data_IF_030040836255
#
_entry.id   IF_030040836255
#
_cell.length_a   1.000
_cell.length_b   1.000
_cell.length_c   1.000
_cell.angle_alpha   90.00
_cell.angle_beta   90.00
_cell.angle_gamma   90.00
#
_symmetry.space_group_name_H-M   'P 1'
#
loop_
_entity.id
_entity.type
_entity.pdbx_description
1 polymer ?
#
# COMPACT_ATOMS: atom_id res chain seq x y z
N UNK A 1 -77.95 -29.56 -53.25
CA UNK A 1 -78.03 -28.06 -52.76
C UNK A 1 -76.75 -27.80 -52.05
N UNK A 2 -76.16 -27.23 -52.19
CA UNK A 2 -74.60 -26.94 -51.19
C UNK A 2 -74.65 -25.77 -51.30
N UNK A 3 -74.98 -24.92 -49.45
CA UNK A 3 -75.31 -23.70 -49.10
C UNK A 3 -73.32 -22.96 -49.27
N UNK A 4 -73.13 -22.28 -49.98
CA UNK A 4 -72.10 -21.60 -49.71
C UNK A 4 -72.03 -20.20 -48.35
N UNK A 5 -71.49 -20.39 -47.38
CA UNK A 5 -71.22 -19.40 -46.42
C UNK A 5 -70.25 -18.23 -46.83
N UNK A 6 -70.24 -17.27 -46.96
CA UNK A 6 -69.48 -15.94 -47.26
C UNK A 6 -69.63 -15.50 -46.06
N UNK A 7 -68.03 -16.01 -45.81
CA UNK A 7 -67.29 -14.98 -44.45
C UNK A 7 -66.45 -13.37 -45.03
N UNK A 8 -67.12 -12.11 -44.80
CA UNK A 8 -66.77 -11.24 -45.02
C UNK A 8 -65.92 -10.92 -43.49
N UNK A 9 -64.32 -10.66 -43.79
CA UNK A 9 -63.42 -9.80 -43.17
C UNK A 9 -63.03 -8.13 -42.83
N UNK A 10 -64.01 -7.64 -42.15
CA UNK A 10 -63.38 -6.51 -41.97
C UNK A 10 -62.04 -5.76 -41.77
N UNK A 11 -61.38 -5.51 -42.55
CA UNK A 11 -60.45 -5.04 -41.83
C UNK A 11 -60.43 -3.45 -41.30
N UNK A 12 -60.11 -3.30 -40.27
CA UNK A 12 -59.90 -2.46 -39.51
C UNK A 12 -57.94 -1.64 -39.95
N UNK A 13 -58.07 -0.17 -39.71
CA UNK A 13 -56.52 0.00 -40.45
C UNK A 13 -55.75 0.60 -39.19
N UNK A 14 -54.81 -0.03 -38.76
CA UNK A 14 -53.66 -0.17 -37.44
C UNK A 14 -53.30 1.62 -37.67
N UNK A 15 -53.54 2.16 -36.81
CA UNK A 15 -53.06 3.89 -37.04
C UNK A 15 -51.46 3.40 -36.31
N UNK A 16 -50.89 3.80 -36.88
CA UNK A 16 -48.97 4.02 -36.47
C UNK A 16 -48.86 4.88 -35.53
N UNK A 17 -48.63 4.65 -34.39
CA UNK A 17 -48.01 5.30 -33.73
C UNK A 17 -47.06 5.87 -33.90
N UNK A 18 -46.57 7.41 -34.57
CA UNK A 18 -45.07 7.53 -34.67
C UNK A 18 -44.71 8.11 -33.19
N UNK A 19 -43.14 7.01 -33.24
CA UNK A 19 -42.41 7.79 -31.78
C UNK A 19 -41.55 8.86 -31.88
N UNK A 20 -41.33 9.53 -31.50
CA UNK A 20 -40.80 11.09 -31.90
C UNK A 20 -39.23 10.33 -31.67
N UNK A 21 -38.25 10.89 -31.99
CA UNK A 21 -36.98 10.38 -31.93
C UNK A 21 -36.23 11.09 -30.70
N UNK A 22 -35.87 10.65 -29.45
CA UNK A 22 -35.66 11.54 -28.49
C UNK A 22 -34.31 12.32 -28.72
N UNK A 23 -34.21 13.14 -28.53
CA UNK A 23 -32.75 13.89 -28.96
C UNK A 23 -31.83 13.86 -27.83
N UNK A 24 -30.56 13.01 -28.19
CA UNK A 24 -29.81 12.82 -26.91
C UNK A 24 -29.25 13.73 -26.02
N UNK A 25 -29.88 14.19 -25.11
CA UNK A 25 -29.45 15.51 -23.75
C UNK A 25 -27.84 15.87 -24.28
N UNK A 26 -27.33 16.55 -24.80
CA UNK A 26 -26.08 16.84 -24.43
C UNK A 26 -25.61 17.02 -23.25
N UNK A 27 -24.63 16.33 -22.97
CA UNK A 27 -24.34 16.23 -21.73
C UNK A 27 -23.47 17.34 -21.46
N UNK A 28 -23.55 17.75 -20.25
CA UNK A 28 -22.91 19.30 -19.84
C UNK A 28 -21.42 19.27 -19.65
N UNK A 29 -20.44 19.70 -20.40
CA UNK A 29 -19.24 19.67 -20.45
C UNK A 29 -18.53 19.47 -19.03
N UNK A 30 -17.60 18.21 -18.35
CA UNK A 30 -17.33 17.70 -16.83
C UNK A 30 -16.12 18.72 -17.53
N UNK A 31 -16.29 20.18 -16.44
CA UNK A 31 -15.17 20.65 -16.47
C UNK A 31 -14.25 19.97 -15.83
N UNK A 32 -12.89 19.68 -16.43
CA UNK A 32 -12.02 19.18 -15.87
C UNK A 32 -11.19 20.20 -14.87
N UNK A 33 -11.14 20.02 -13.76
CA UNK A 33 -9.99 20.32 -12.83
C UNK A 33 -8.86 20.13 -12.80
N UNK A 34 -8.04 21.32 -13.42
CA UNK A 34 -6.51 20.59 -13.90
C UNK A 34 -6.21 21.13 -12.15
N UNK A 35 -5.47 19.50 -11.51
CA UNK A 35 -5.18 19.69 -10.45
C UNK A 35 -3.50 20.00 -10.83
N UNK A 36 -2.98 21.32 -9.68
CA UNK A 36 -1.71 21.67 -10.27
C UNK A 36 -0.49 20.50 -9.77
N UNK A 37 0.16 20.42 -10.74
CA UNK A 37 1.43 19.69 -10.52
C UNK A 37 2.39 20.23 -9.17
N UNK A 38 2.39 19.54 -8.25
CA UNK A 38 3.20 20.16 -7.09
C UNK A 38 4.82 19.46 -7.49
N UNK A 39 5.68 20.67 -7.54
CA UNK A 39 7.18 20.01 -7.61
C UNK A 39 7.25 19.54 -5.97
N UNK A 40 7.83 18.37 -5.79
CA UNK A 40 8.20 17.57 -4.74
C UNK A 40 10.24 17.42 -5.00
N UNK A 41 10.86 18.01 -3.96
CA UNK A 41 11.95 17.88 -4.17
C UNK A 41 12.29 16.83 -2.87
N UNK A 42 12.83 15.39 -3.15
CA UNK A 42 12.73 14.50 -1.72
C UNK A 42 14.35 14.54 -1.23
N UNK A 43 13.98 13.75 0.25
CA UNK A 43 15.03 13.90 1.12
C UNK A 43 16.29 13.90 0.97
N UNK A 44 16.38 12.89 -0.55
CA UNK A 44 17.93 12.51 -1.00
C UNK A 44 18.55 14.14 -1.40
N UNK A 45 17.90 14.75 -2.60
CA UNK A 45 18.43 15.91 -2.84
C UNK A 45 18.56 17.43 -2.10
N UNK A 46 17.56 17.17 -0.95
CA UNK A 46 17.69 18.23 -0.02
C UNK A 46 18.69 18.52 0.78
N UNK A 47 19.18 16.68 0.90
CA UNK A 47 20.92 16.61 1.72
C UNK A 47 21.67 16.76 1.13
N UNK A 48 21.59 16.36 -0.40
CA UNK A 48 23.00 17.07 -1.26
C UNK A 48 22.98 18.05 -1.03
N UNK A 49 21.78 19.48 -1.80
CA UNK A 49 21.65 20.82 -2.40
C UNK A 49 22.19 21.35 -0.61
N UNK A 50 21.60 21.08 0.65
CA UNK A 50 21.81 22.04 1.93
C UNK A 50 22.35 21.67 2.79
N UNK A 51 22.62 20.24 2.85
CA UNK A 51 23.27 19.57 4.48
C UNK A 51 24.19 18.26 4.11
N UNK A 52 25.02 18.29 3.01
CA UNK A 52 26.03 17.29 2.94
C UNK A 52 27.46 17.82 3.90
N UNK A 53 27.08 18.78 4.09
CA UNK A 53 28.56 18.98 4.69
C UNK A 53 28.01 18.45 6.70
N UNK A 54 26.89 17.42 7.14
CA UNK A 54 27.09 17.12 8.26
C UNK A 54 27.75 15.25 8.13
N UNK A 55 27.88 15.16 6.57
CA UNK A 55 27.93 14.17 6.14
C UNK A 55 30.06 13.93 6.16
N UNK A 56 30.62 14.88 5.91
CA UNK A 56 32.40 15.15 6.04
C UNK A 56 32.96 14.66 7.14
N UNK A 57 33.48 13.58 6.59
CA UNK A 57 34.36 12.89 7.85
C UNK A 57 33.65 11.77 8.03
N UNK A 58 32.30 11.28 7.97
CA UNK A 58 31.77 10.60 8.38
C UNK A 58 31.97 9.10 7.71
N UNK A 59 31.93 7.93 8.11
CA UNK A 59 31.74 6.67 7.61
C UNK A 59 30.34 6.58 7.43
N UNK A 60 29.36 6.74 6.43
CA UNK A 60 27.88 6.35 5.89
C UNK A 60 27.72 5.13 5.28
N UNK A 61 26.42 4.49 5.92
CA UNK A 61 25.84 3.41 5.60
C UNK A 61 24.44 4.36 4.80
N UNK A 62 24.00 3.08 4.01
CA UNK A 62 22.72 3.47 3.23
C UNK A 62 21.71 2.33 3.51
N UNK A 63 20.65 2.43 4.03
CA UNK A 63 19.38 1.89 3.96
C UNK A 63 18.84 1.97 2.88
N UNK A 64 18.69 1.15 1.96
CA UNK A 64 17.67 1.78 0.47
C UNK A 64 17.60 0.50 0.04
N UNK A 65 16.40 0.65 -1.52
CA UNK A 65 16.63 -0.08 -2.37
C UNK A 65 16.43 0.04 -3.69
N UNK A 66 15.62 -0.23 -4.55
CA UNK A 66 15.65 0.50 -6.16
C UNK A 66 14.58 1.64 -6.20
N UNK A 67 13.92 1.95 -4.72
CA UNK A 67 13.00 3.49 -5.18
C UNK A 67 13.99 4.71 -4.32
N UNK A 68 15.29 4.33 -3.65
CA UNK A 68 15.81 5.35 -3.37
C UNK A 68 16.80 5.91 -4.37
N UNK A 69 15.72 7.18 -5.03
CA UNK A 69 16.27 7.76 -6.47
C UNK A 69 16.22 9.07 -6.54
N UNK A 70 16.54 10.00 -6.68
CA UNK A 70 15.85 11.25 -6.91
C UNK A 70 15.12 12.36 -8.36
N UNK A 71 14.47 13.08 -8.33
CA UNK A 71 13.39 13.26 -9.30
C UNK A 71 14.04 12.57 -11.07
N UNK A 72 15.18 12.50 -11.06
CA UNK A 72 15.58 12.16 -12.51
C UNK A 72 15.89 10.87 -12.49
N UNK A 73 15.47 9.89 -11.29
CA UNK A 73 15.32 8.34 -11.45
C UNK A 73 17.05 7.64 -11.28
N UNK A 74 17.92 8.86 -10.75
CA UNK A 74 19.34 8.42 -10.50
C UNK A 74 19.35 7.89 -8.89
N UNK A 75 20.00 6.70 -9.38
CA UNK A 75 20.17 5.70 -7.68
C UNK A 75 20.96 6.63 -6.70
N UNK A 76 20.59 6.46 -5.21
CA UNK A 76 20.82 7.46 -4.39
C UNK A 76 22.20 6.94 -4.19
N UNK A 77 22.52 5.45 -4.14
CA UNK A 77 24.10 4.76 -4.08
C UNK A 77 24.87 5.33 -4.93
N UNK A 78 24.72 6.12 -6.71
CA UNK A 78 25.30 6.66 -7.22
C UNK A 78 25.51 7.92 -6.90
N UNK A 79 24.50 8.76 -6.68
CA UNK A 79 24.37 10.31 -6.34
C UNK A 79 25.73 10.29 -4.67
N UNK A 80 24.98 9.03 -4.24
CA UNK A 80 26.10 9.33 -3.08
C UNK A 80 27.97 9.25 -3.11
N UNK A 81 27.61 7.90 -4.03
CA UNK A 81 29.50 7.32 -4.31
C UNK A 81 29.84 8.69 -4.65
N UNK A 82 29.07 9.57 -5.97
CA UNK A 82 30.13 10.23 -6.96
C UNK A 82 30.48 11.65 -6.13
N UNK A 83 29.81 12.33 -4.94
CA UNK A 83 29.99 13.15 -4.15
C UNK A 83 31.07 13.56 -3.35
N UNK A 84 32.06 14.03 -3.40
CA UNK A 84 33.63 14.05 -3.07
C UNK A 84 33.64 14.00 -1.84
N UNK A 85 32.42 14.57 -0.71
CA UNK A 85 32.43 15.04 0.44
C UNK A 85 31.59 13.57 1.13
N UNK A 86 31.36 12.61 0.74
CA UNK A 86 30.36 11.68 1.63
C UNK A 86 31.73 10.37 1.32
N UNK A 87 31.60 9.35 2.19
CA UNK A 87 32.22 8.43 2.66
C UNK A 87 31.56 7.23 2.77
N UNK A 88 30.54 6.63 1.29
CA UNK A 88 29.79 5.50 1.60
C UNK A 88 30.36 4.21 1.70
N UNK A 89 30.40 3.27 3.03
CA UNK A 89 30.95 2.45 3.21
C UNK A 89 30.03 0.63 2.78
N UNK A 90 29.00 1.23 3.06
CA UNK A 90 27.96 -0.20 3.45
C UNK A 90 26.88 0.25 2.68
N UNK A 91 25.96 -1.15 2.50
CA UNK A 91 24.58 -0.82 1.94
C UNK A 91 23.52 -1.97 3.09
N UNK A 92 22.29 -1.77 3.11
CA UNK A 92 21.97 -2.05 3.90
C UNK A 92 20.41 -2.27 3.03
N UNK A 93 20.01 -3.22 3.34
CA UNK A 93 18.23 -3.65 2.04
C UNK A 93 17.72 -4.44 2.52
N UNK A 94 16.36 -3.67 2.55
CA UNK A 94 15.17 -4.35 3.04
C UNK A 94 14.63 -5.37 2.74
N UNK A 95 13.50 -6.28 3.15
CA UNK A 95 12.66 -7.06 1.80
C UNK A 95 12.27 -6.71 0.22
N UNK A 96 12.75 -7.36 -0.56
CA UNK A 96 13.26 -7.58 -2.08
C UNK A 96 14.57 -7.11 -2.27
N UNK A 97 15.51 -6.97 -1.44
CA UNK A 97 16.93 -6.47 -1.73
C UNK A 97 17.21 -5.17 -2.42
N UNK A 98 17.91 -4.60 -2.53
CA UNK A 98 18.89 -3.55 -2.61
C UNK A 98 18.73 -3.03 -4.10
N UNK A 99 18.35 -4.14 -5.37
CA UNK A 99 17.30 -3.59 -6.57
C UNK A 99 16.32 -4.45 -6.97
N UNK A 100 15.43 -4.57 -5.67
CA UNK A 100 13.98 -4.94 -5.83
C UNK A 100 13.87 -6.41 -6.39
N UNK A 101 14.80 -7.40 -6.62
CA UNK A 101 14.66 -8.51 -8.10
C UNK A 101 13.71 -9.46 -6.90
N UNK A 102 13.72 -9.45 -5.66
CA UNK A 102 13.49 -10.41 -4.91
C UNK A 102 12.04 -10.89 -4.87
N UNK A 103 11.28 -11.72 -4.95
CA UNK A 103 9.87 -12.06 -4.12
C UNK A 103 9.36 -11.39 -3.31
N UNK A 104 8.13 -11.57 -2.62
CA UNK A 104 7.29 -11.37 -1.12
C UNK A 104 7.67 -12.45 -0.68
N UNK A 105 8.32 -12.45 0.60
CA UNK A 105 8.76 -13.22 1.48
C UNK A 105 9.97 -14.40 1.43
N UNK A 106 10.98 -14.00 0.31
CA UNK A 106 11.68 -14.48 -0.64
C UNK A 106 13.33 -13.73 0.26
N UNK A 107 13.67 -15.09 0.82
CA UNK A 107 15.07 -14.60 1.35
C UNK A 107 15.97 -13.96 0.94
N UNK A 108 16.20 -12.66 1.16
CA UNK A 108 17.48 -12.22 0.18
C UNK A 108 19.31 -12.06 1.34
N UNK A 109 19.86 -12.62 0.17
CA UNK A 109 21.53 -13.12 0.96
C UNK A 109 22.13 -11.78 0.53
N UNK A 110 23.27 -11.32 2.25
CA UNK A 110 23.75 -10.60 2.06
C UNK A 110 24.88 -10.66 0.82
N UNK A 111 25.53 -9.50 0.45
CA UNK A 111 26.55 -10.13 -0.59
C UNK A 111 27.59 -8.75 -0.72
N UNK A 112 27.91 -8.41 -1.91
CA UNK A 112 28.54 -6.97 -2.92
C UNK A 112 27.80 -6.65 -3.73
N UNK A 113 27.38 -5.47 -3.68
CA UNK A 113 26.56 -4.86 -5.10
C UNK A 113 27.45 -4.86 -6.00
N UNK A 114 27.49 -5.36 -7.40
CA UNK A 114 28.15 -5.30 -8.16
C UNK A 114 29.00 -4.04 -9.01
N UNK A 115 27.52 -3.50 -8.95
CA UNK A 115 27.74 -1.81 -9.49
C UNK A 115 28.47 -0.96 -8.37
N UNK A 116 28.34 -0.89 -7.13
CA UNK A 116 28.86 0.19 -6.59
C UNK A 116 30.49 -0.25 -5.95
N UNK A 117 30.39 -1.56 -6.03
CA UNK A 117 31.21 -2.46 -4.71
C UNK A 117 31.11 -2.51 -3.51
N UNK A 118 30.35 -2.03 -2.84
CA UNK A 118 29.89 -1.80 -1.82
C UNK A 118 29.18 -3.32 -0.96
N UNK A 119 29.68 -3.51 0.01
CA UNK A 119 29.04 -4.48 1.12
C UNK A 119 27.50 -4.42 1.10
N UNK A 120 26.82 -5.30 0.74
CA UNK A 120 24.71 -5.35 1.24
C UNK A 120 24.89 -6.10 2.11
N UNK A 121 24.45 -5.35 3.25
CA UNK A 121 23.74 -6.53 4.84
C UNK A 121 22.32 -6.56 4.30
N UNK A 122 21.93 -7.86 4.26
CA UNK A 122 20.42 -7.92 4.13
C UNK A 122 19.73 -8.26 4.78
N UNK A 123 18.73 -7.22 5.37
CA UNK A 123 17.69 -6.84 6.69
C UNK A 123 16.57 -7.97 6.55
N UNK A 124 16.44 -8.94 5.26
CA UNK A 124 15.34 -10.01 5.11
C UNK A 124 16.03 -11.11 4.30
N UNK A 125 16.95 -11.60 5.45
CA UNK A 125 17.56 -13.14 4.92
C UNK A 125 17.79 -14.03 5.78
N UNK A 126 18.61 -13.75 7.26
CA UNK A 126 19.30 -14.88 8.31
C UNK A 126 18.95 -13.76 9.73
N UNK A 127 18.71 -12.54 9.13
CA UNK A 127 18.34 -11.59 10.22
C UNK A 127 17.44 -10.32 9.85
N UNK A 128 16.52 -9.83 10.04
CA UNK A 128 15.82 -9.05 10.26
C UNK A 128 16.16 -7.87 10.74
N UNK A 129 17.20 -7.82 11.51
CA UNK A 129 17.43 -6.09 12.95
C UNK A 129 19.13 -6.29 12.40
N UNK A 130 19.86 -5.54 12.43
CA UNK A 130 21.64 -5.35 11.91
C UNK A 130 21.78 -5.74 13.05
N UNK A 131 23.02 -6.26 13.12
CA UNK A 131 23.84 -6.80 13.94
C UNK A 131 24.62 -6.30 14.38
N UNK A 132 25.57 -6.18 15.38
CA UNK A 132 26.67 -5.45 15.77
C UNK A 132 27.61 -5.36 15.34
N UNK A 133 27.87 -6.58 14.32
CA UNK A 133 29.21 -6.74 13.30
C UNK A 133 28.73 -5.53 12.08
N UNK A 134 27.73 -5.81 11.99
CA UNK A 134 27.08 -5.28 10.03
C UNK A 134 27.35 -3.68 10.76
N UNK A 135 27.15 -2.80 12.25
CA UNK A 135 26.61 -1.53 12.53
C UNK A 135 28.19 -1.30 12.69
N UNK A 136 29.48 -2.27 12.72
CA UNK A 136 30.51 -2.07 13.37
C UNK A 136 31.42 -0.86 12.37
N UNK A 137 31.89 0.53 13.19
CA UNK A 137 32.62 1.58 12.60
C UNK A 137 31.71 2.12 11.83
N UNK A 138 29.68 2.32 11.47
CA UNK A 138 29.43 3.35 10.80
C UNK A 138 29.03 4.20 11.58
N UNK A 139 29.26 5.55 11.48
CA UNK A 139 28.71 6.81 11.85
C UNK A 139 27.28 6.69 11.64
N UNK A 140 27.30 7.12 10.86
CA UNK A 140 25.93 7.53 9.91
C UNK A 140 25.21 6.66 9.36
N UNK A 141 23.68 6.44 10.11
CA UNK A 141 22.80 5.11 8.53
C UNK A 141 21.92 6.31 7.96
N UNK A 142 22.18 6.43 6.78
CA UNK A 142 20.92 7.30 5.86
C UNK A 142 20.28 6.16 5.77
N UNK A 143 18.64 6.55 5.64
CA UNK A 143 17.37 5.76 4.73
C UNK A 143 17.15 5.67 3.93
N UNK A 144 16.76 5.74 3.12
CA UNK A 144 15.89 6.13 1.82
C UNK A 144 14.90 4.67 1.26
N UNK A 145 13.99 4.91 1.67
CA UNK A 145 12.78 4.13 1.14
C UNK A 145 11.74 4.81 0.88
N UNK A 146 11.11 4.22 -0.35
CA UNK A 146 9.74 4.69 -0.61
C UNK A 146 8.41 3.21 -0.21
N UNK A 147 8.02 3.73 1.43
CA UNK A 147 6.79 3.36 2.06
C UNK A 147 5.85 3.35 1.19
N UNK A 148 4.58 2.41 1.34
CA UNK A 148 3.31 3.17 0.91
C UNK A 148 2.16 3.04 1.93
N UNK A 149 2.61 3.73 2.85
CA UNK A 149 1.87 4.40 3.99
C UNK A 149 0.49 3.39 4.49
N UNK A 150 1.15 1.64 4.79
CA UNK A 150 0.34 0.83 5.47
C UNK A 150 0.92 0.16 6.11
N UNK A 151 0.83 -0.01 7.92
CA UNK A 151 1.53 -0.56 8.51
C UNK A 151 2.52 -1.73 8.16
N UNK A 152 1.26 -3.10 7.32
CA UNK A 152 1.82 -4.30 6.81
C UNK A 152 2.63 -4.37 5.85
N UNK A 153 3.12 -3.23 5.29
CA UNK A 153 4.35 -3.46 4.31
C UNK A 153 5.48 -2.71 5.49
N UNK A 154 6.81 -4.12 4.89
CA UNK A 154 7.37 -4.36 5.92
C UNK A 154 8.78 -3.62 6.17
N UNK A 155 8.11 -2.57 5.40
CA UNK A 155 9.81 -1.31 5.85
C UNK A 155 10.03 -0.34 6.78
N UNK A 156 8.48 -0.15 7.60
CA UNK A 156 8.51 0.38 8.40
C UNK A 156 9.06 -0.79 9.88
N UNK A 157 8.97 -1.50 9.96
CA UNK A 157 9.76 -2.87 10.96
C UNK A 157 10.56 -2.47 10.86
N UNK A 158 11.65 -2.68 9.38
CA UNK A 158 12.74 -2.35 8.80
C UNK A 158 13.49 -0.90 9.82
N UNK A 159 12.84 0.01 9.37
CA UNK A 159 12.68 1.17 10.04
C UNK A 159 13.19 1.33 11.25
N UNK A 160 12.62 0.85 12.04
CA UNK A 160 12.37 0.22 13.63
C UNK A 160 13.30 -0.49 14.03
N UNK A 161 13.50 -1.36 13.45
CA UNK A 161 14.65 -2.46 13.73
C UNK A 161 16.28 -1.62 13.19
N UNK A 162 16.27 -0.83 12.53
CA UNK A 162 17.44 -0.02 12.13
C UNK A 162 17.41 1.26 13.42
N UNK A 163 16.37 1.43 13.72
CA UNK A 163 16.97 2.81 15.05
C UNK A 163 17.33 1.65 16.37
N UNK A 164 16.73 1.13 16.69
CA UNK A 164 17.10 0.08 17.46
C UNK A 164 18.75 -0.71 17.31
N UNK A 165 19.19 -1.20 16.52
CA UNK A 165 20.25 -1.15 16.36
C UNK A 165 21.22 -0.03 16.75
N UNK A 166 21.18 1.27 15.67
CA UNK A 166 21.55 2.34 15.94
C UNK A 166 22.02 2.70 17.32
N UNK A 167 20.80 2.39 18.30
CA UNK A 167 20.81 2.64 19.78
C UNK A 167 21.61 1.94 20.28
N UNK A 168 22.24 0.94 20.09
CA UNK A 168 22.68 -0.03 20.55
C UNK A 168 24.94 0.04 19.94
N UNK A 169 24.85 0.80 18.75
CA UNK A 169 25.86 0.72 18.05
C UNK A 169 26.15 2.69 18.41
N UNK A 170 26.04 3.21 18.42
CA UNK A 170 25.90 4.79 18.77
C UNK A 170 25.73 5.89 17.29
N UNK A 171 25.24 4.95 16.58
CA UNK A 171 25.04 5.34 14.89
C UNK A 171 23.78 6.83 14.81
N UNK A 172 24.42 7.73 14.44
CA UNK A 172 23.24 8.68 14.22
C UNK A 172 22.13 7.80 12.78
N UNK A 173 20.85 8.19 12.64
CA UNK A 173 20.17 7.43 11.76
C UNK A 173 19.31 9.27 11.17
N UNK A 174 19.53 9.12 9.75
CA UNK A 174 19.24 10.57 9.21
C UNK A 174 17.93 9.66 8.03
N UNK A 175 16.76 9.88 8.09
CA UNK A 175 15.93 9.36 7.46
C UNK A 175 15.63 10.20 6.23
N UNK A 176 15.55 10.42 4.94
CA UNK A 176 15.19 10.90 3.84
C UNK A 176 13.98 10.81 3.48
N UNK A 177 13.48 11.62 3.81
CA UNK A 177 11.76 11.53 4.07
C UNK A 177 11.17 11.41 2.09
N UNK A 178 9.90 10.97 2.08
CA UNK A 178 9.33 10.29 0.87
C UNK A 178 8.03 10.71 1.09
N UNK A 179 7.40 11.23 0.27
CA UNK A 179 5.42 11.21 0.03
C UNK A 179 5.20 10.03 0.61
N UNK A 180 3.91 9.66 1.26
CA UNK A 180 3.28 8.64 1.61
C UNK A 180 2.48 8.65 0.45
N UNK A 181 1.89 7.74 0.05
CA UNK A 181 1.34 7.30 -1.40
C UNK A 181 -0.34 7.23 -1.03
N UNK A 182 -0.79 7.53 -0.03
CA UNK A 182 -2.39 6.84 0.81
C UNK A 182 -2.54 8.96 1.11
N UNK A 183 -1.38 9.82 0.79
CA UNK A 183 -1.84 11.18 1.64
C UNK A 183 -1.33 11.02 3.03
N UNK A 184 -2.01 11.91 4.04
CA UNK A 184 -1.74 12.21 5.35
C UNK A 184 -3.22 12.77 6.11
N UNK A 185 -4.04 12.77 4.98
CA UNK A 185 -5.87 13.33 6.18
C UNK A 185 -6.49 11.86 5.97
N UNK A 186 -5.97 10.93 5.51
CA UNK A 186 -7.47 10.04 5.89
C UNK A 186 -6.41 8.74 6.90
N UNK A 187 -6.89 8.12 8.16
CA UNK A 187 -6.65 7.13 8.70
C UNK A 187 -7.42 5.74 9.21
N UNK A 188 -7.09 5.07 8.77
CA UNK A 188 -8.18 3.91 8.34
C UNK A 188 -7.56 2.69 9.57
N UNK A 189 -8.58 1.55 9.73
CA UNK A 189 -8.36 0.10 10.21
C UNK A 189 -7.82 0.35 11.73
N UNK A 190 -7.54 -0.94 12.23
CA UNK A 190 -7.66 -0.85 13.83
C UNK A 190 -5.87 -0.69 13.75
N UNK A 191 -5.73 -0.11 14.94
CA UNK A 191 -4.29 -0.27 15.79
C UNK A 191 -3.93 -1.48 16.21
N UNK A 192 -2.72 -1.96 16.30
CA UNK A 192 -2.58 -3.08 16.15
C UNK A 192 -2.20 -3.70 17.56
N UNK A 193 -2.90 -5.05 18.01
CA UNK A 193 -3.20 -4.88 19.07
C UNK A 193 -1.39 -5.84 19.04
N UNK A 194 -0.71 -5.78 20.65
CA UNK A 194 0.31 -6.44 20.67
C UNK A 194 0.64 -8.30 20.72
N UNK A 195 -0.41 -8.65 20.72
CA UNK A 195 -1.18 -10.10 20.44
C UNK A 195 -0.51 -10.59 19.01
N UNK A 196 -0.99 -9.82 18.05
CA UNK A 196 -1.09 -9.70 16.86
C UNK A 196 0.34 -9.16 16.13
N UNK A 197 1.57 -8.41 17.11
CA UNK A 197 2.55 -8.12 16.43
C UNK A 197 3.78 -9.41 15.60
N UNK A 198 3.75 -8.92 15.05
CA UNK A 198 4.86 -9.61 13.94
C UNK A 198 5.46 -8.80 12.52
N UNK A 199 6.49 -9.32 11.92
CA UNK A 199 6.99 -8.34 10.82
C UNK A 199 6.46 -7.51 10.23
N UNK A 200 5.39 -8.05 10.02
CA UNK A 200 4.48 -7.47 8.88
C UNK A 200 3.28 -6.45 10.02
N UNK A 201 3.67 -6.14 11.04
CA UNK A 201 3.12 -4.81 11.96
C UNK A 201 3.95 -5.32 13.75
N UNK A 202 5.01 -4.27 13.33
CA UNK A 202 6.06 -4.34 14.91
C UNK A 202 5.31 -3.19 15.53
N UNK A 203 5.18 -2.06 14.95
CA UNK A 203 4.68 -1.41 16.30
C UNK A 203 3.20 -0.90 15.93
N UNK A 204 2.43 -0.49 16.97
CA UNK A 204 1.28 -0.13 17.61
C UNK A 204 0.50 1.04 16.64
N UNK A 205 0.58 1.12 15.31
CA UNK A 205 -0.10 2.34 14.56
C UNK A 205 -1.28 1.71 13.85
N UNK A 206 -1.96 2.14 13.14
CA UNK A 206 -3.17 1.70 12.27
C UNK A 206 -3.05 1.26 11.53
N UNK A 207 -3.61 0.40 10.48
CA UNK A 207 -3.76 0.03 9.03
C UNK A 207 -3.15 0.45 8.30
N UNK A 208 -3.79 2.33 7.95
CA UNK A 208 -3.32 3.31 6.98
C UNK A 208 -2.97 4.66 8.20
N UNK A 209 -1.71 4.92 8.04
CA UNK A 209 -1.74 5.62 9.18
C UNK A 209 -1.14 6.83 9.05
N UNK A 210 -1.09 7.20 7.92
CA UNK A 210 -0.77 8.89 7.09
C UNK A 210 0.19 9.63 7.58
N UNK A 211 0.90 9.03 8.23
CA UNK A 211 2.20 9.50 8.26
C UNK A 211 3.76 9.36 7.39
N UNK A 212 4.84 10.02 7.21
CA UNK A 212 5.67 9.69 6.28
C UNK A 212 6.48 9.13 7.02
N UNK A 213 7.63 8.73 6.32
CA UNK A 213 8.35 7.26 6.99
C UNK A 213 9.37 8.47 8.01
N UNK A 214 9.55 9.53 7.65
CA UNK A 214 10.25 10.53 8.84
C UNK A 214 9.85 10.54 9.76
N UNK A 215 8.53 11.10 9.96
CA UNK A 215 7.19 10.66 10.76
C UNK A 215 6.74 9.74 11.66
N UNK A 216 6.88 8.61 10.81
CA UNK A 216 7.29 7.44 11.55
C UNK A 216 8.66 7.00 12.55
N UNK A 217 9.68 7.50 12.47
CA UNK A 217 10.85 7.74 12.60
C UNK A 217 10.65 8.13 13.91
N UNK A 218 10.54 9.66 13.88
CA UNK A 218 10.26 10.20 14.86
C UNK A 218 9.21 9.77 16.44
N UNK A 219 8.30 9.60 15.94
CA UNK A 219 7.14 8.77 16.58
C UNK A 219 7.84 7.43 17.49
N UNK A 220 8.46 6.58 17.05
CA UNK A 220 9.57 5.41 17.09
C UNK A 220 10.16 5.78 18.32
N UNK A 221 11.14 6.66 18.05
CA UNK A 221 12.33 7.19 18.81
C UNK A 221 11.28 7.97 20.14
N UNK A 222 10.98 8.78 19.66
CA UNK A 222 9.90 9.43 20.93
C UNK A 222 9.27 8.59 21.97
N UNK A 223 8.11 7.43 21.47
CA UNK A 223 7.25 6.71 22.18
C UNK A 223 7.90 5.54 22.99
N UNK A 224 9.20 5.63 22.07
CA UNK A 224 10.91 3.75 22.61
C UNK A 224 11.51 4.60 23.59
N UNK A 225 11.32 6.04 23.42
CA UNK A 225 12.14 6.82 24.06
C UNK A 225 13.61 5.76 24.02
N UNK A 226 13.69 6.08 22.61
CA UNK A 226 14.92 5.31 22.21
C UNK A 226 16.28 6.09 22.20
N UNK A 227 17.77 6.00 22.71
CA UNK A 227 18.48 7.05 22.39
C UNK A 227 19.03 7.39 21.46
N UNK A 228 18.48 6.50 20.49
CA UNK A 228 19.12 6.62 18.94
C UNK A 228 18.88 8.02 18.57
N UNK A 229 20.62 9.04 18.06
CA UNK A 229 20.31 9.75 17.51
C UNK A 229 19.75 9.78 16.49
N UNK A 230 17.81 10.90 16.00
CA UNK A 230 17.62 10.67 14.80
C UNK A 230 17.59 11.96 14.04
N UNK A 231 17.90 12.35 12.85
CA UNK A 231 17.53 13.38 12.16
C UNK A 231 16.59 12.95 10.82
N UNK A 232 15.52 13.62 10.70
CA UNK A 232 14.41 13.77 9.20
C UNK A 232 14.83 14.68 8.91
N UNK A 233 15.45 14.85 7.23
CA UNK A 233 15.49 15.65 6.10
C UNK A 233 14.47 15.21 5.39
N UNK A 234 13.87 16.37 5.65
CA UNK A 234 11.93 17.19 5.35
C UNK A 234 12.35 17.38 3.96
N UNK A 235 11.22 16.50 2.76
CA UNK A 235 10.76 16.76 1.70
C UNK A 235 10.66 18.53 1.28
N UNK A 236 10.58 19.03 0.44
CA UNK A 236 9.79 20.14 0.03
C UNK A 236 8.85 19.73 -0.45
N UNK A 237 7.63 20.94 -0.47
CA UNK A 237 6.77 20.80 -1.39
C UNK A 237 5.29 19.76 -1.11
N UNK A 238 6.00 18.54 -0.65
CA UNK A 238 4.89 17.59 -0.07
C UNK A 238 4.16 18.29 1.05
N UNK A 239 2.38 17.99 0.93
CA UNK A 239 1.56 18.26 1.92
C UNK A 239 0.57 17.09 2.08
N UNK A 240 -0.20 16.57 3.05
CA UNK A 240 -0.95 16.00 3.84
C UNK A 240 -2.16 15.36 2.48
N UNK A 241 -2.41 16.35 2.07
CA UNK A 241 -3.76 16.50 1.01
C UNK A 241 -3.58 15.90 -0.06
N UNK A 242 -2.08 15.82 -0.65
CA UNK A 242 -1.41 15.78 -2.03
C UNK A 242 -1.39 13.70 -1.93
N UNK A 243 -2.13 13.11 -2.79
CA UNK A 243 -2.21 11.94 -3.56
C UNK A 243 -1.55 11.45 -4.64
N UNK A 244 -0.78 10.82 -4.91
CA UNK A 244 0.09 10.58 -5.66
C UNK A 244 -0.49 10.50 -7.36
N UNK A 245 -2.08 10.08 -7.07
CA UNK A 245 -2.67 10.17 -9.08
C UNK A 245 -2.73 10.97 -9.51
N UNK A 246 -2.70 12.53 -8.64
CA UNK A 246 -3.26 13.42 -9.29
C UNK A 246 -2.18 14.90 -9.57
N UNK A 247 -1.20 14.55 -8.16
CA UNK A 247 -0.53 15.57 -7.92
C UNK A 247 1.70 15.97 -8.31
N UNK A 248 2.01 14.64 -8.16
CA UNK A 248 3.23 14.53 -8.14
C UNK A 248 4.17 14.30 -9.34
N UNK A 249 4.69 14.97 -9.30
CA UNK A 249 5.77 15.08 -10.42
C UNK A 249 7.22 13.92 -10.07
N UNK A 250 7.39 13.04 -9.39
CA UNK A 250 7.96 11.80 -8.65
C UNK A 250 7.72 10.78 -9.76
N UNK A 251 8.60 10.29 -10.60
CA UNK A 251 8.66 8.59 -10.75
C UNK A 251 8.39 8.00 -10.30
N UNK A 252 6.91 6.89 -10.21
CA UNK A 252 6.55 6.05 -9.15
C UNK A 252 8.07 4.47 -9.73
N UNK A 253 8.59 4.29 -8.92
CA UNK A 253 9.56 3.42 -8.92
C UNK A 253 8.72 2.41 -7.77
N UNK A 254 8.21 1.16 -8.79
CA UNK A 254 8.06 0.04 -7.92
C UNK A 254 8.61 -0.04 -6.76
N UNK A 255 7.78 -0.19 -5.50
CA UNK A 255 8.48 -0.26 -4.10
C UNK A 255 8.72 -2.19 -3.48
N UNK A 256 7.86 -3.34 -4.50
CA UNK A 256 7.85 -4.62 -3.97
C UNK A 256 7.70 -4.43 -5.93
N UNK A 257 8.15 -5.93 -6.33
CA UNK A 257 7.65 -6.36 -7.41
C UNK A 257 5.82 -6.30 -7.67
N UNK A 258 5.03 -6.22 -6.53
CA UNK A 258 3.64 -6.80 -7.04
C UNK A 258 2.90 -5.21 -6.55
N UNK A 259 3.97 -3.91 -6.53
CA UNK A 259 3.35 -2.51 -6.21
C UNK A 259 3.46 -2.03 -7.23
N UNK A 260 2.63 -2.16 -8.65
CA UNK A 260 3.08 -1.17 -9.77
C UNK A 260 2.86 -0.09 -10.05
N UNK A 261 2.13 0.39 -9.20
CA UNK A 261 1.51 1.78 -9.65
C UNK A 261 0.95 2.19 -8.09
N UNK A 262 0.76 3.72 -8.17
CA UNK A 262 0.32 4.13 -6.96
C UNK A 262 -1.57 3.71 -6.88
N UNK A 263 -1.92 3.42 -8.06
CA UNK A 263 -3.32 3.04 -7.87
C UNK A 263 -3.60 1.61 -7.00
N UNK A 264 -2.50 0.52 -6.94
CA UNK A 264 -1.79 -0.51 -6.53
C UNK A 264 -1.78 -0.30 -4.91
N UNK A 265 -1.04 1.15 -4.80
CA UNK A 265 -0.98 1.23 -3.32
C UNK A 265 -2.46 1.92 -2.37
N UNK A 266 -2.92 2.04 -3.29
CA UNK A 266 -4.07 2.75 -2.68
C UNK A 266 -5.05 1.75 -2.19
N UNK A 267 -5.28 0.83 -3.04
CA UNK A 267 -5.97 -0.46 -2.62
C UNK A 267 -5.31 -1.36 -1.85
N UNK A 268 -4.15 -1.41 -1.77
CA UNK A 268 -3.28 -2.47 -1.06
C UNK A 268 -3.76 -2.17 0.65
N UNK A 269 -4.05 -1.44 1.20
CA UNK A 269 -4.48 -1.49 2.81
C UNK A 269 -5.53 -2.69 3.18
N UNK A 270 -6.81 -2.57 2.41
CA UNK A 270 -8.07 -3.34 1.96
C UNK A 270 -7.81 -4.75 1.44
N UNK A 271 -7.52 -4.60 0.15
CA UNK A 271 -7.07 -5.91 -0.50
C UNK A 271 -5.45 -6.63 0.11
N UNK A 272 -4.79 -6.33 0.43
CA UNK A 272 -3.90 -7.48 1.37
C UNK A 272 -4.03 -8.24 2.39
N UNK A 273 -5.61 -8.00 2.57
CA UNK A 273 -6.27 -8.67 3.24
C UNK A 273 -6.27 -9.88 3.00
N UNK A 274 -6.49 -10.46 1.65
CA UNK A 274 -6.45 -11.47 1.08
C UNK A 274 -5.58 -12.50 0.87
N UNK A 275 -4.52 -12.04 1.46
CA UNK A 275 -3.35 -12.59 1.91
C UNK A 275 -3.23 -13.50 2.83
N UNK A 276 -4.67 -13.28 3.78
CA UNK A 276 -4.78 -14.14 4.87
C UNK A 276 -5.85 -14.94 4.44
N UNK A 277 -6.52 -14.88 3.47
CA UNK A 277 -7.41 -16.23 3.07
C UNK A 277 -7.14 -16.85 1.67
N UNK A 278 -8.02 -17.90 1.28
CA UNK A 278 -8.03 -18.86 0.42
C UNK A 278 -7.88 -18.11 -0.84
N UNK A 279 -8.60 -16.59 -1.21
CA UNK A 279 -8.78 -16.17 -2.11
C UNK A 279 -7.59 -15.59 -3.01
N UNK A 280 -7.09 -15.37 -4.08
CA UNK A 280 -5.99 -14.54 -5.03
C UNK A 280 -6.26 -13.16 -4.95
N UNK A 281 -5.33 -12.09 -4.53
CA UNK A 281 -4.90 -10.93 -4.04
C UNK A 281 -4.54 -10.46 -5.63
N UNK A 282 -4.52 -11.30 -6.89
CA UNK A 282 -4.19 -10.88 -7.66
C UNK A 282 -2.43 -11.37 -8.24
N UNK A 283 -1.78 -11.36 -7.52
CA UNK A 283 0.16 -11.96 -7.64
C UNK A 283 -0.17 -12.44 -8.46
N UNK A 284 0.69 -12.53 -9.47
CA UNK A 284 0.99 -13.10 -10.75
C UNK A 284 -0.06 -12.68 -11.64
N UNK A 285 -0.85 -11.88 -12.04
CA UNK A 285 -1.26 -11.22 -12.66
C UNK A 285 -0.71 -9.68 -13.18
N UNK A 286 -1.15 -8.94 -14.19
CA UNK A 286 -1.23 -7.34 -14.90
C UNK A 286 -1.52 -6.51 -13.42
N UNK A 287 -2.34 -6.95 -12.67
CA UNK A 287 -2.64 -5.50 -11.89
C UNK A 287 -2.88 -6.47 -10.06
N UNK A 288 -1.80 -7.07 -9.53
CA UNK A 288 -1.47 -7.56 -8.07
C UNK A 288 -1.92 -6.71 -7.38
N UNK A 289 -3.15 -7.13 -6.28
CA UNK A 289 -4.09 -5.95 -5.13
C UNK A 289 -4.94 -5.28 -5.93
N UNK A 290 -5.05 -5.35 -7.08
CA UNK A 290 -6.30 -4.50 -7.98
C UNK A 290 -7.26 -5.90 -8.20
N UNK A 291 -7.12 -6.96 -8.70
CA UNK A 291 -7.70 -8.33 -8.73
C UNK A 291 -7.82 -9.13 -7.89
N UNK A 292 -9.12 -9.60 -7.71
CA UNK A 292 -9.30 -10.79 -6.41
C UNK A 292 -10.43 -11.22 -6.69
N UNK A 293 -9.84 -12.87 -6.88
CA UNK A 293 -10.87 -13.61 -7.16
C UNK A 293 -10.27 -15.09 -6.84
N UNK A 294 -11.20 -15.96 -7.30
CA UNK A 294 -10.64 -17.76 -7.06
C UNK A 294 -11.66 -17.81 -8.72
N UNK A 295 -10.85 -19.60 -8.79
CA UNK A 295 -11.65 -20.23 -9.49
C UNK A 295 -13.08 -20.86 -9.44
N UNK A 296 -13.85 -20.38 -8.36
CA UNK A 296 -15.23 -20.57 -7.48
C UNK A 296 -16.01 -19.33 -7.67
N UNK A 297 -15.28 -18.23 -7.67
CA UNK A 297 -16.23 -17.03 -7.52
C UNK A 297 -16.90 -16.49 -8.95
N UNK A 298 -18.17 -16.42 -8.94
CA UNK A 298 -18.79 -15.12 -9.89
C UNK A 298 -18.48 -14.06 -10.03
N UNK A 299 -17.74 -13.74 -10.81
CA UNK A 299 -17.50 -11.89 -10.74
C UNK A 299 -18.48 -11.21 -11.36
N UNK A 300 -18.80 -11.85 -11.95
CA UNK A 300 -20.44 -10.60 -12.41
C UNK A 300 -21.11 -10.94 -11.11
N UNK A 301 -21.65 -11.62 -10.27
CA UNK A 301 -22.77 -11.40 -9.32
C UNK A 301 -21.57 -11.16 -8.23
N UNK A 302 -20.64 -10.78 -7.86
CA UNK A 302 -19.69 -10.30 -6.97
C UNK A 302 -19.91 -8.95 -7.12
N UNK A 303 -19.23 -8.54 -8.43
CA UNK A 303 -19.36 -6.87 -8.77
C UNK A 303 -20.74 -6.48 -8.59
N UNK A 304 -21.99 -7.06 -8.62
CA UNK A 304 -23.07 -6.30 -8.37
C UNK A 304 -23.33 -6.10 -7.00
N UNK A 305 -23.27 -7.19 -6.41
CA UNK A 305 -23.21 -7.34 -5.16
C UNK A 305 -22.62 -6.15 -3.95
N UNK A 306 -21.36 -5.90 -4.55
CA UNK A 306 -20.23 -4.66 -4.01
C UNK A 306 -20.83 -3.32 -4.34
N UNK A 307 -21.21 -2.69 -5.54
CA UNK A 307 -21.66 -2.02 -6.21
C UNK A 307 -22.88 -1.49 -5.56
N UNK A 308 -23.99 -2.75 -5.30
CA UNK A 308 -24.95 -2.27 -4.51
C UNK A 308 -24.78 -1.79 -2.67
N UNK A 309 -23.46 -2.02 -2.58
CA UNK A 309 -23.49 -1.59 -1.44
C UNK A 309 -22.91 0.24 -1.01
N UNK A 310 -22.93 0.66 -1.99
CA UNK A 310 -22.59 2.38 -2.58
C UNK A 310 -20.98 2.55 -1.56
N UNK A 311 -20.05 1.89 -1.39
CA UNK A 311 -19.06 1.98 -1.16
C UNK A 311 -18.12 3.21 -1.16
N UNK A 312 -18.15 4.22 -0.53
CA UNK A 312 -17.71 5.64 -1.49
C UNK A 312 -16.04 5.14 -2.42
N UNK A 313 -16.33 6.40 -2.80
CA UNK A 313 -14.84 6.28 -4.03
C UNK A 313 -14.39 4.86 -4.56
N UNK A 314 -15.43 4.33 -4.92
CA UNK A 314 -14.87 2.94 -5.38
C UNK A 314 -16.09 2.36 -6.21
N UNK A 315 -15.65 1.58 -7.23
CA UNK A 315 -16.38 0.24 -8.34
C UNK A 315 -16.07 -0.81 -8.53
N UNK A 316 -16.51 -1.51 -8.66
CA UNK A 316 -16.34 -3.01 -9.40
C UNK A 316 -16.61 -3.47 -10.35
N UNK A 317 -15.39 -4.18 -11.02
CA UNK A 317 -15.81 -4.72 -12.38
C UNK A 317 -15.22 -6.05 -12.75
N UNK A 318 -16.53 -6.74 -13.32
CA UNK A 318 -15.76 -8.15 -13.08
C UNK A 318 -14.95 -8.04 -13.74
N UNK A 319 -13.98 -9.43 -13.78
CA UNK A 319 -12.65 -9.41 -14.32
C UNK A 319 -12.55 -11.23 -14.46
N UNK A 320 -11.87 -11.85 -15.19
CA UNK A 320 -11.37 -13.06 -15.60
C UNK A 320 -9.60 -12.55 -15.46
N UNK A 321 -8.76 -13.41 -14.46
CA UNK A 321 -7.45 -13.68 -15.11
C UNK A 321 -6.86 -15.25 -14.63
N UNK A 322 -5.69 -15.10 -15.25
CA UNK A 322 -5.28 -16.43 -14.78
C UNK A 322 -3.47 -16.16 -14.40
N UNK A 323 -3.14 -16.25 -12.82
CA UNK A 323 -1.94 -15.80 -12.09
C UNK A 323 -0.88 -16.62 -12.57
N UNK A 324 0.28 -16.50 -12.95
CA UNK A 324 1.34 -17.37 -13.57
C UNK A 324 2.10 -18.09 -12.20
N UNK A 325 2.03 -17.05 -10.94
CA UNK A 325 2.57 -17.63 -9.67
C UNK A 325 1.90 -17.29 -8.80
N UNK A 326 1.99 -17.64 -7.27
CA UNK A 326 1.40 -17.57 -5.95
C UNK A 326 0.03 -19.03 -6.16
N UNK A 327 -1.17 -18.07 -5.21
CA UNK A 327 -2.74 -18.51 -5.21
C UNK A 327 -2.76 -18.99 -6.87
N UNK A 328 -3.18 -20.09 -6.99
CA UNK A 328 -4.24 -20.61 -8.16
C UNK A 328 -3.23 -20.56 -9.08
N UNK A 329 -2.23 -20.73 -9.32
CA UNK A 329 -0.72 -20.25 -10.74
C UNK A 329 -2.08 -21.43 -11.32
N UNK A 330 -1.36 -20.85 -12.90
CA UNK A 330 -2.10 -21.48 -14.06
C UNK A 330 -3.53 -22.00 -14.37
N UNK A 331 -4.66 -21.61 -13.46
CA UNK A 331 -5.97 -21.66 -13.04
C UNK A 331 -6.54 -20.47 -13.41
N UNK A 332 -7.78 -20.26 -14.15
CA UNK A 332 -8.93 -19.09 -14.30
C UNK A 332 -9.02 -19.14 -12.87
N UNK A 333 -8.92 -17.96 -12.63
CA UNK A 333 -9.59 -16.95 -11.88
C UNK A 333 -10.68 -16.19 -11.94
N UNK A 334 -11.94 -15.89 -11.99
CA UNK A 334 -13.11 -14.92 -11.99
C UNK A 334 -13.29 -14.11 -10.37
N UNK A 335 -13.43 -12.74 -10.67
CA UNK A 335 -13.80 -12.09 -9.65
C UNK A 335 -13.72 -10.82 -9.90
N UNK A 336 -13.42 -9.47 -8.99
CA UNK A 336 -13.86 -8.32 -8.98
C UNK A 336 -11.91 -7.46 -9.84
N UNK A 337 -12.36 -6.39 -10.29
CA UNK A 337 -11.06 -5.33 -10.27
C UNK A 337 -12.22 -4.26 -9.59
N UNK A 338 -10.92 -3.94 -8.82
CA UNK A 338 -11.07 -2.89 -7.50
C UNK A 338 -10.96 -1.42 -7.90
N UNK A 339 -11.43 -0.99 -8.30
CA UNK A 339 -11.19 0.44 -9.06
C UNK A 339 -11.78 2.16 -8.43
N UNK A 340 -10.91 2.23 -7.42
CA UNK A 340 -11.07 3.95 -6.70
C UNK A 340 -11.49 4.55 -8.21
N UNK A 341 -12.61 5.60 -7.68
CA UNK A 341 -12.90 6.77 -8.64
C UNK A 341 -12.87 8.01 -8.08
N UNK A 342 -12.61 8.10 -6.61
CA UNK A 342 -12.77 9.14 -5.75
C UNK A 342 -11.68 9.19 -4.64
N UNK A 343 -10.31 9.28 -4.53
CA UNK A 343 -9.39 9.13 -3.46
C UNK A 343 -9.55 10.23 -1.92
N UNK A 344 -10.38 10.99 -2.58
CA UNK A 344 -10.96 12.04 -0.98
C UNK A 344 -11.74 11.41 -0.53
N UNK A 345 -12.45 10.23 -0.64
CA UNK A 345 -13.72 9.77 -0.05
C UNK A 345 -13.49 7.95 0.04
N UNK A 346 -12.31 7.56 -1.13
CA UNK A 346 -12.18 6.09 -0.84
C UNK A 346 -11.75 5.77 0.22
N UNK A 347 -12.13 4.95 0.78
CA UNK A 347 -11.64 3.91 2.33
C UNK A 347 -11.09 2.71 2.12
N UNK A 348 -9.88 2.39 1.80
CA UNK A 348 -9.33 1.19 1.41
C UNK A 348 -9.56 -0.37 2.26
N UNK A 349 -9.74 -0.15 3.82
CA UNK A 349 -9.65 -0.94 4.51
C UNK A 349 -10.69 -1.32 4.70
N UNK A 350 -11.94 -0.61 4.85
CA UNK A 350 -13.08 -0.66 5.11
C UNK A 350 -13.88 -1.49 3.60
N UNK A 351 -13.54 -1.20 2.48
CA UNK A 351 -13.56 -1.42 1.05
C UNK A 351 -13.24 -3.19 1.60
N UNK A 352 -11.97 -3.23 1.64
CA UNK A 352 -10.97 -4.64 1.85
C UNK A 352 -12.32 -5.43 2.52
N UNK A 353 -12.45 -5.14 4.16
CA UNK A 353 -13.51 -5.81 4.66
C UNK A 353 -15.10 -6.26 4.23
N UNK A 354 -14.95 -5.17 3.48
CA UNK A 354 -16.60 -5.24 2.28
C UNK A 354 -16.54 -6.36 1.78
N UNK A 355 -15.48 -6.36 1.10
CA UNK A 355 -15.20 -7.65 0.16
C UNK A 355 -14.76 -8.62 0.55
N UNK A 356 -13.93 -9.01 1.50
CA UNK A 356 -13.89 -10.48 2.35
C UNK A 356 -15.34 -10.88 2.89
N UNK A 357 -16.34 -9.71 3.22
CA UNK A 357 -17.58 -10.48 3.99
C UNK A 357 -17.83 -11.00 2.90
N UNK A 358 -18.27 -9.89 1.73
CA UNK A 358 -19.45 -10.54 0.60
C UNK A 358 -19.09 -11.77 0.13
N UNK A 359 -17.71 -12.11 -0.03
CA UNK A 359 -17.09 -13.34 -0.78
C UNK A 359 -17.35 -14.57 0.75
N UNK A 360 -16.91 -14.28 1.76
CA UNK A 360 -17.69 -15.23 2.82
C UNK A 360 -18.38 -15.66 2.77
N UNK A 361 -19.90 -14.18 2.65
CA UNK A 361 -21.10 -14.86 2.31
C UNK A 361 -21.56 -15.30 1.17
N UNK A 362 -21.20 -15.27 0.11
CA UNK A 362 -21.43 -16.33 -1.20
C UNK A 362 -20.94 -17.33 -0.97
N UNK A 363 -19.84 -17.57 -0.83
CA UNK A 363 -19.36 -18.73 -0.61
C UNK A 363 -18.85 -19.42 0.19
N UNK A 364 -20.16 -19.53 1.60
CA UNK A 364 -19.12 -20.35 3.28
C UNK A 364 -18.69 -21.55 3.13
N UNK A 365 -19.05 -22.12 2.35
CA UNK A 365 -18.48 -23.97 2.28
C UNK A 365 -17.14 -23.57 1.67
N UNK A 366 -16.90 -22.68 0.61
CA UNK A 366 -15.25 -22.98 -0.18
C UNK A 366 -14.58 -21.21 0.46
N UNK A 367 -14.62 -20.69 0.82
CA UNK A 367 -14.36 -19.86 1.48
C UNK A 367 -13.12 -20.06 3.09
N UNK A 368 -12.29 -20.03 2.90
CA UNK A 368 -11.23 -20.24 4.00
C UNK A 368 -10.55 -18.79 4.64
N UNK A 369 -10.26 -18.71 5.38
CA UNK A 369 -9.10 -18.20 6.37
C UNK A 369 -8.09 -18.65 6.56
N UNK A 370 -6.68 -18.05 5.97
CA UNK A 370 -5.65 -19.11 6.71
C UNK A 370 -5.46 -19.26 8.40
N UNK A 371 -5.08 -20.92 7.91
CA UNK A 371 -4.81 -21.50 9.12
C UNK A 371 -3.65 -20.65 10.00
N UNK A 372 -3.31 -20.56 11.26
CA UNK A 372 -2.44 -20.16 12.29
C UNK A 372 -2.87 -19.26 13.58
N UNK A 373 -1.46 -19.46 14.13
CA UNK A 373 -1.73 -19.04 15.86
C UNK A 373 -0.75 -17.56 16.20
N UNK A 374 -1.28 -16.32 15.54
CA UNK A 374 -2.13 -16.12 15.90
C UNK A 374 -2.90 -16.37 13.70
N UNK A 375 -3.92 -16.17 13.03
CA UNK A 375 -3.62 -16.29 11.86
C UNK A 375 -3.12 -15.65 11.01
N UNK A 376 -2.79 -14.99 9.65
CA UNK A 376 -2.22 -14.27 8.94
C UNK A 376 -3.28 -13.07 8.67
N UNK A 377 -4.18 -13.34 8.75
CA UNK A 377 -5.32 -12.31 8.20
C UNK A 377 -5.75 -11.43 10.18
N UNK A 378 -5.27 -12.17 11.03
CA UNK A 378 -5.20 -11.05 12.62
C UNK A 378 -3.97 -10.60 12.27
N UNK A 379 -2.98 -11.23 11.94
CA UNK A 379 -1.70 -10.24 11.95
C UNK A 379 -1.69 -8.99 10.93
N UNK A 380 -2.12 -9.46 9.95
CA UNK A 380 -2.91 -8.20 8.35
C UNK A 380 -3.33 -7.17 9.32
N UNK A 381 -4.83 -7.46 9.79
CA UNK A 381 -5.44 -6.22 10.73
C UNK A 381 -5.15 -5.97 11.80
N UNK A 382 -4.52 -6.57 12.43
CA UNK A 382 -4.05 -6.20 13.79
C UNK A 382 -4.52 -6.50 15.25
N UNK A 383 -5.42 -7.22 14.82
CA UNK A 383 -6.59 -7.29 15.45
C UNK A 383 -7.67 -9.13 15.23
N UNK A 384 -7.78 -9.83 15.86
CA UNK A 384 -8.84 -11.07 15.45
C UNK A 384 -10.19 -10.30 15.67
N UNK A 385 -10.50 -9.38 16.24
CA UNK A 385 -11.70 -8.39 15.86
C UNK A 385 -12.26 -8.43 14.44
N UNK A 386 -11.92 -8.25 13.76
CA UNK A 386 -12.00 -7.82 11.94
C UNK A 386 -12.72 -9.58 11.71
N UNK A 387 -11.69 -10.70 11.70
CA UNK A 387 -12.21 -11.84 11.41
C UNK A 387 -13.41 -12.13 12.07
N UNK A 388 -13.61 -12.18 13.31
CA UNK A 388 -14.69 -12.75 14.25
C UNK A 388 -16.00 -12.18 14.03
N UNK A 389 -15.70 -10.20 13.36
CA UNK A 389 -16.80 -9.91 13.15
C UNK A 389 -17.78 -9.92 11.67
N UNK A 390 -16.67 -10.44 11.30
CA UNK A 390 -17.49 -10.90 9.62
C UNK A 390 -17.56 -12.44 9.73
N UNK A 391 -17.15 -13.11 10.47
CA UNK A 391 -17.70 -14.66 10.90
C UNK A 391 -19.40 -14.78 12.01
N UNK A 392 -19.68 -13.66 12.76
CA UNK A 392 -20.69 -13.52 13.58
C UNK A 392 -21.53 -12.51 12.32
N UNK A 393 -21.16 -11.99 11.27
CA UNK A 393 -22.48 -11.77 10.51
C UNK A 393 -22.17 -9.95 10.69
N UNK A 394 -21.91 -9.28 11.62
CA UNK A 394 -21.88 -7.93 12.02
C UNK A 394 -21.74 -6.88 10.61
N UNK A 395 -22.78 -5.74 10.31
CA UNK A 395 -21.91 -4.78 9.79
C UNK A 395 -21.34 -4.49 9.35
N UNK A 396 -20.71 -3.98 8.43
CA UNK A 396 -19.30 -3.47 8.99
C UNK A 396 -19.10 -2.16 9.55
N UNK A 397 -19.75 -1.22 9.59
CA UNK A 397 -19.86 -0.22 10.39
C UNK A 397 -19.63 -0.66 12.31
N UNK A 398 -20.06 -1.90 12.25
CA UNK A 398 -20.28 -2.39 13.48
C UNK A 398 -18.53 -2.87 13.77
N UNK A 399 -18.27 -3.64 12.97
CA UNK A 399 -16.90 -4.14 12.89
C UNK A 399 -16.00 -2.61 13.14
N UNK A 400 -15.84 -1.81 12.37
CA UNK A 400 -15.17 -0.28 12.67
C UNK A 400 -15.39 -0.02 13.87
N UNK A 401 -16.65 0.67 14.06
CA UNK A 401 -16.88 1.06 16.00
C UNK A 401 -16.36 0.21 16.87
N UNK A 402 -15.68 -0.62 16.70
CA UNK A 402 -14.95 -1.82 17.90
C UNK A 402 -13.48 -0.94 18.16
N UNK A 403 -12.95 -0.67 17.06
CA UNK A 403 -11.65 0.18 17.12
C UNK A 403 -11.60 1.80 17.13
N UNK A 404 -12.62 1.93 16.98
CA UNK A 404 -12.77 4.03 17.16
C UNK A 404 -11.67 4.74 18.07
N UNK A 405 -11.72 4.00 19.56
CA UNK A 405 -11.35 4.97 20.31
C UNK A 405 -9.87 4.45 20.08
N UNK A 406 -9.70 3.63 19.84
CA UNK A 406 -7.63 3.52 19.74
C UNK A 406 -7.34 4.17 18.58
N UNK A 407 -8.09 4.29 17.63
CA UNK A 407 -8.12 5.37 16.40
C UNK A 407 -7.73 6.73 16.36
N UNK A 408 -8.65 7.11 17.64
CA UNK A 408 -8.98 8.83 17.69
C UNK A 408 -8.11 8.87 18.95
N UNK A 409 -6.82 7.71 19.76
CA UNK A 409 -5.89 8.20 20.77
C UNK A 409 -4.69 8.09 19.68
N UNK A 410 -4.74 7.30 18.94
CA UNK A 410 -3.83 7.43 17.94
C UNK A 410 -3.87 8.82 17.08
N UNK A 411 -4.68 9.49 16.77
CA UNK A 411 -4.69 10.54 16.06
C UNK A 411 -4.48 11.37 17.01
N UNK A 412 -4.43 11.41 17.92
CA UNK A 412 -4.13 12.46 19.19
C UNK A 412 -2.27 12.53 19.20
N UNK A 413 -2.19 11.07 19.80
CA UNK A 413 -0.61 10.73 19.40
C UNK A 413 0.28 11.15 18.35
N UNK A 414 -0.42 10.90 17.36
CA UNK A 414 -0.05 11.37 15.39
C UNK A 414 0.47 12.56 15.26
N UNK A 415 -0.38 13.78 16.03
CA UNK A 415 -0.49 14.81 15.89
C UNK A 415 1.11 15.85 16.15
N UNK A 416 2.04 15.08 17.40
CA UNK A 416 2.70 15.85 18.13
C UNK A 416 4.22 15.42 17.21
N UNK A 417 4.03 14.49 16.35
CA UNK A 417 5.32 13.92 15.16
C UNK A 417 5.27 14.37 13.86
N UNK A 418 3.96 15.06 13.80
CA UNK A 418 4.15 15.94 12.07
C UNK A 418 4.69 16.38 11.66
N UNK A 419 5.43 16.30 10.67
CA UNK A 419 6.27 17.59 10.11
C UNK A 419 5.67 18.73 8.66
N UNK A 420 4.63 17.67 8.25
CA UNK A 420 4.39 18.57 7.35
C UNK A 420 2.61 19.39 7.79
N UNK A 421 2.28 20.18 6.61
CA UNK A 421 0.73 20.71 6.83
C UNK A 421 0.10 19.72 6.01
#
# INVERSE_FOLDING_TARGET
MRLFLTFVIALLPLAAVATAPVQPTAASPVKSIAIPIRHITPGIEVLLSDRVAMLKGKRVALLTNQTGVDRKGVSDVDLLRAHPAINLVALFSPEHGVRGEAQAGEKVASGIDPKSGLPVYSLYGETKMPTDKMMHGIDIVLVDLQDVGTRFYTYSSTLLFMLRAAEKSGAEVIVLDRPNPQGGMMIEGPVLEPAFASFVGSYAVPVRHGMTFGELAQMFVGEDRLRTRLRVIAMRGWSRDLTPYLAWDLPWVPPSPNMLSPRTAAVYPGTALFEGTNISEGRGSEKPFEYIGAPFIDGAALAERLNAMGLPGVTFAPISFTPDFSKYAGQQCHGVWVIPTNSATFQPFRTGIALVKAVHGMYPDTFEFRSGAPSFFDQLAGTDTVRKGILDGKAVSEIEAQWQPELDAFMQLRARYLIYP
#
